data_IF_241439114528
#
_entry.id   IF_241439114528
#
_cell.length_a   1.000
_cell.length_b   1.000
_cell.length_c   1.000
_cell.angle_alpha   90.00
_cell.angle_beta   90.00
_cell.angle_gamma   90.00
#
_symmetry.space_group_name_H-M   'P 1'
#
loop_
_entity.id
_entity.type
_entity.pdbx_description
1 polymer ?
#
# COMPACT_ATOMS: atom_id res chain seq x y z
N UNK A 1 27.67 19.29 -5.32
CA UNK A 1 26.41 20.03 -5.74
C UNK A 1 25.01 20.19 -4.35
N UNK A 2 24.44 20.89 -4.62
CA UNK A 2 23.69 20.73 -3.90
C UNK A 2 22.50 19.40 -3.88
N UNK A 3 22.50 18.68 -4.82
CA UNK A 3 21.54 17.66 -5.00
C UNK A 3 22.58 16.34 -4.25
N UNK A 4 24.09 16.69 -4.32
CA UNK A 4 24.47 15.40 -3.38
C UNK A 4 24.23 15.32 -1.41
N UNK A 5 23.93 16.73 -1.07
CA UNK A 5 23.95 17.07 -0.03
C UNK A 5 22.54 16.54 0.17
N UNK A 6 21.43 16.49 -0.57
CA UNK A 6 20.26 16.29 -0.30
C UNK A 6 19.65 14.96 -0.43
N UNK A 7 20.79 14.11 -1.39
CA UNK A 7 20.92 12.62 -1.45
C UNK A 7 21.25 12.11 -0.04
N UNK A 8 22.47 12.65 0.38
CA UNK A 8 22.82 12.50 1.61
C UNK A 8 21.85 12.76 3.17
N UNK A 9 21.04 13.63 2.84
CA UNK A 9 20.15 13.79 3.73
C UNK A 9 18.88 12.96 3.90
N UNK A 10 18.51 12.70 2.19
CA UNK A 10 17.93 11.86 2.15
C UNK A 10 18.20 10.21 3.11
N UNK A 11 19.27 9.82 2.55
CA UNK A 11 20.06 8.50 3.03
C UNK A 11 19.99 8.59 4.28
N UNK A 12 20.51 9.36 5.25
CA UNK A 12 20.27 9.42 6.66
C UNK A 12 19.20 9.39 7.58
N UNK A 13 17.73 9.71 6.39
CA UNK A 13 16.46 9.90 7.51
C UNK A 13 16.52 8.46 7.25
N UNK A 14 16.25 7.95 5.51
CA UNK A 14 15.91 6.45 5.23
C UNK A 14 16.71 5.54 6.21
N UNK A 15 18.06 5.60 6.61
CA UNK A 15 18.58 4.66 7.16
C UNK A 15 18.07 4.49 8.56
N UNK A 16 16.89 5.79 9.36
CA UNK A 16 17.20 5.43 10.70
C UNK A 16 15.67 5.44 11.10
N UNK A 17 14.95 3.78 11.18
CA UNK A 17 13.85 3.73 11.41
C UNK A 17 12.65 4.97 11.86
N UNK A 18 13.52 5.49 13.26
CA UNK A 18 12.20 6.44 13.71
C UNK A 18 12.21 7.78 12.95
N UNK A 19 13.04 8.48 12.27
CA UNK A 19 13.46 9.39 11.62
C UNK A 19 12.21 9.07 10.79
N UNK A 20 12.33 8.06 9.37
CA UNK A 20 11.71 7.83 8.58
C UNK A 20 10.30 7.29 9.13
N UNK A 21 9.70 6.89 10.08
CA UNK A 21 8.70 7.15 10.44
C UNK A 21 7.75 8.27 10.87
N UNK A 22 8.52 8.94 11.48
CA UNK A 22 8.19 10.43 11.73
C UNK A 22 8.37 10.98 10.12
N UNK A 23 8.82 11.10 9.29
CA UNK A 23 9.11 11.84 7.94
C UNK A 23 7.63 11.50 7.26
N UNK A 24 7.07 9.74 7.40
CA UNK A 24 5.99 9.47 6.96
C UNK A 24 4.71 9.99 7.24
N UNK A 25 4.37 10.04 8.62
CA UNK A 25 3.73 10.57 9.57
C UNK A 25 3.69 12.04 9.29
N UNK A 26 4.68 12.63 8.97
CA UNK A 26 4.79 14.33 8.25
C UNK A 26 4.31 14.38 7.45
N UNK A 27 4.18 13.55 6.50
CA UNK A 27 3.38 13.51 4.39
C UNK A 27 2.30 13.25 5.07
N UNK A 28 1.38 12.94 5.77
CA UNK A 28 0.17 13.07 5.70
C UNK A 28 -0.44 14.32 6.11
N UNK A 29 0.57 15.03 6.67
CA UNK A 29 0.24 16.60 7.16
C UNK A 29 0.32 16.90 5.66
N UNK A 30 1.04 17.03 4.88
CA UNK A 30 1.39 17.66 3.41
C UNK A 30 -0.13 17.35 2.59
N UNK A 31 -0.89 16.50 3.33
CA UNK A 31 -2.42 17.09 2.67
C UNK A 31 -3.53 18.12 3.19
N UNK A 32 -2.37 19.15 3.94
CA UNK A 32 -3.37 20.57 3.73
C UNK A 32 -2.82 21.17 2.94
N UNK A 33 -1.79 21.13 1.92
CA UNK A 33 -1.64 21.55 0.79
C UNK A 33 -2.14 21.03 -0.56
N UNK A 34 -3.36 19.82 -0.76
CA UNK A 34 -3.65 19.62 -1.92
C UNK A 34 -5.12 19.92 -2.19
N UNK A 35 -5.62 21.23 -0.92
CA UNK A 35 -6.86 21.80 -1.26
C UNK A 35 -7.97 21.10 -0.88
N UNK A 36 -8.84 21.64 -1.37
CA UNK A 36 -10.65 21.02 -1.64
C UNK A 36 -10.82 19.76 -2.33
N UNK A 37 -9.70 19.59 -4.10
CA UNK A 37 -10.24 18.65 -4.55
C UNK A 37 -8.79 17.78 -4.20
N UNK A 38 -8.20 17.28 -3.30
CA UNK A 38 -7.64 16.13 -2.69
C UNK A 38 -6.25 15.58 -3.89
N UNK A 39 -5.47 17.23 -4.57
CA UNK A 39 -4.68 17.07 -5.31
C UNK A 39 -3.82 18.37 -4.90
N UNK A 40 -2.72 18.01 -5.04
CA UNK A 40 -0.91 18.78 -4.50
C UNK A 40 -1.03 19.78 -6.12
N UNK A 41 -1.88 20.56 -6.78
CA UNK A 41 -1.57 21.13 -7.81
C UNK A 41 -0.41 22.61 -7.81
N UNK A 42 -0.12 22.64 -6.48
CA UNK A 42 1.28 23.71 -6.22
C UNK A 42 1.70 23.54 -4.79
N UNK A 43 3.03 23.40 -4.70
CA UNK A 43 3.42 23.58 -3.40
C UNK A 43 4.22 24.73 -3.22
N UNK A 44 4.25 25.36 -1.84
CA UNK A 44 4.94 26.73 -1.42
C UNK A 44 6.21 26.56 -2.26
N UNK A 45 6.91 27.73 -2.14
CA UNK A 45 8.49 27.69 -2.66
C UNK A 45 9.46 27.41 -1.29
N UNK A 46 10.68 26.56 -1.83
CA UNK A 46 10.86 26.29 -2.84
C UNK A 46 10.19 25.12 -3.58
N UNK A 47 9.11 24.44 -3.29
CA UNK A 47 9.07 23.18 -3.66
C UNK A 47 7.96 23.52 -5.38
N UNK A 48 7.32 24.60 -5.42
CA UNK A 48 7.02 25.19 -6.76
C UNK A 48 6.79 24.63 -7.64
N UNK A 49 8.28 24.76 -8.12
CA UNK A 49 8.86 24.43 -9.53
C UNK A 49 8.65 22.31 -9.80
N UNK A 50 8.95 21.94 -8.04
CA UNK A 50 8.27 20.52 -8.58
C UNK A 50 6.94 20.02 -8.72
N UNK A 51 6.41 20.54 -8.20
CA UNK A 51 4.77 20.39 -8.49
C UNK A 51 4.27 21.16 -9.68
N UNK A 52 4.80 22.08 -9.80
CA UNK A 52 4.15 23.03 -11.32
C UNK A 52 3.92 21.51 -12.80
N UNK A 53 5.36 20.66 -12.82
CA UNK A 53 5.56 19.36 -13.15
C UNK A 53 4.58 18.29 -13.04
N UNK A 54 4.16 18.40 -12.03
CA UNK A 54 3.65 16.76 -10.87
C UNK A 54 2.50 17.04 -10.16
N UNK A 55 1.33 16.98 -11.09
CA UNK A 55 -0.21 16.66 -10.30
C UNK A 55 -0.17 15.38 -9.24
N UNK A 56 -0.13 15.62 -7.93
CA UNK A 56 0.16 14.59 -7.48
C UNK A 56 -1.22 14.34 -6.16
N UNK A 57 -1.60 12.78 -5.79
CA UNK A 57 -2.82 12.68 -5.06
C UNK A 57 -2.65 13.00 -3.79
N UNK A 58 -3.69 13.54 -3.10
CA UNK A 58 -3.59 13.69 -1.21
C UNK A 58 -2.74 12.40 -0.73
N UNK A 59 -1.88 13.00 0.33
CA UNK A 59 -1.77 11.73 0.44
C UNK A 59 -2.35 11.17 1.79
N UNK A 60 -2.73 9.90 1.89
CA UNK A 60 -3.89 8.90 2.56
C UNK A 60 -4.03 9.65 4.01
N UNK A 61 -4.80 9.64 4.29
CA UNK A 61 -4.97 10.09 6.18
C UNK A 61 -4.51 9.34 6.95
N UNK A 62 -3.84 8.10 6.88
CA UNK A 62 -3.45 7.23 7.62
C UNK A 62 -1.86 6.72 6.90
N UNK A 63 -0.79 6.12 7.21
CA UNK A 63 -0.21 5.72 6.42
C UNK A 63 -0.10 4.56 6.26
N UNK A 64 -0.13 3.67 5.54
CA UNK A 64 -0.03 1.74 5.24
C UNK A 64 0.60 1.14 6.50
N UNK A 65 2.48 1.35 7.02
CA UNK A 65 1.95 1.12 8.09
C UNK A 65 1.80 1.34 9.34
N UNK A 66 0.54 2.28 9.49
CA UNK A 66 0.16 3.00 11.05
C UNK A 66 -1.69 2.17 10.53
N UNK A 67 -2.21 1.88 9.08
CA UNK A 67 -3.35 0.95 9.12
C UNK A 67 -3.26 -0.28 9.22
N UNK A 68 -2.32 -1.24 8.95
CA UNK A 68 -1.14 -2.34 8.69
C UNK A 68 -1.20 -3.11 10.06
N UNK A 69 -0.90 -1.76 11.24
CA UNK A 69 -0.66 -2.01 12.35
C UNK A 69 -2.10 -2.04 12.91
N UNK A 70 -3.28 -1.45 12.67
CA UNK A 70 -4.60 -1.35 13.36
C UNK A 70 -5.29 -2.52 13.04
N UNK A 71 -6.58 -2.22 14.28
CA UNK A 71 -7.08 -3.59 13.99
C UNK A 71 -8.27 -3.74 12.84
N UNK A 72 -8.31 -2.52 12.51
CA UNK A 72 -8.88 -2.56 10.92
C UNK A 72 -8.21 -3.51 9.86
N UNK A 73 -7.07 -3.16 9.90
CA UNK A 73 -6.11 -3.63 9.19
C UNK A 73 -6.21 -5.63 9.48
N UNK A 74 -5.54 -5.69 10.27
CA UNK A 74 -5.55 -7.23 10.71
C UNK A 74 -7.27 -7.98 10.22
N UNK A 75 -8.00 -7.27 10.76
CA UNK A 75 -9.30 -7.66 10.06
C UNK A 75 -9.39 -7.64 8.88
N UNK A 76 -9.18 -6.90 7.98
CA UNK A 76 -9.28 -7.40 6.51
C UNK A 76 -8.40 -8.59 5.95
N UNK A 77 -6.93 -8.32 6.80
CA UNK A 77 -6.19 -9.26 6.13
C UNK A 77 -6.57 -10.62 6.39
N UNK A 78 -7.42 -10.79 7.93
CA UNK A 78 -8.27 -12.37 8.25
C UNK A 78 -9.80 -12.70 7.47
N UNK A 79 -10.18 -11.61 7.03
CA UNK A 79 -11.40 -11.85 5.74
C UNK A 79 -10.62 -12.21 4.51
N UNK A 80 -9.44 -11.76 4.18
CA UNK A 80 -8.62 -12.34 3.11
C UNK A 80 -8.84 -13.68 2.88
N UNK A 81 -7.52 -13.88 4.03
CA UNK A 81 -7.53 -15.11 4.17
C UNK A 81 -8.47 -16.31 4.37
N UNK A 82 -9.48 -16.10 5.00
CA UNK A 82 -10.57 -16.86 4.86
C UNK A 82 -11.34 -16.99 3.75
N UNK A 83 -11.40 -16.24 2.59
CA UNK A 83 -12.01 -16.41 1.22
C UNK A 83 -10.59 -16.91 0.20
N UNK A 84 -9.62 -17.17 0.32
CA UNK A 84 -8.39 -17.69 -0.04
C UNK A 84 -8.83 -18.96 0.44
N UNK A 85 -8.90 -19.53 1.60
CA UNK A 85 -9.64 -20.79 2.19
C UNK A 85 -10.20 -21.44 1.56
N UNK A 86 -11.69 -20.42 1.57
CA UNK A 86 -12.89 -21.56 1.30
C UNK A 86 -12.96 -21.55 -0.64
N UNK A 87 -12.01 -20.93 -1.20
CA UNK A 87 -12.28 -20.71 -2.66
C UNK A 87 -10.81 -22.17 -3.11
N UNK A 88 -10.09 -22.25 -2.13
CA UNK A 88 -8.99 -23.85 -2.14
C UNK A 88 -9.73 -25.29 -1.63
N UNK A 89 -10.85 -25.01 -0.93
CA UNK A 89 -11.48 -25.67 -0.94
C UNK A 89 -12.74 -26.38 -1.67
N UNK A 90 -12.94 -25.05 -2.14
CA UNK A 90 -14.45 -25.42 -3.20
C UNK A 90 -13.17 -26.04 -4.52
N UNK A 91 -12.06 -25.69 -5.09
CA UNK A 91 -11.06 -26.26 -5.99
C UNK A 91 -11.10 -27.38 -5.71
N UNK A 92 -10.30 -27.84 -4.32
CA UNK A 92 -10.62 -29.27 -4.08
C UNK A 92 -11.56 -30.32 -3.94
N UNK A 93 -12.57 -29.75 -3.74
CA UNK A 93 -13.49 -30.45 -3.93
C UNK A 93 -14.50 -31.10 -5.47
N UNK A 94 -13.91 -29.91 -6.27
CA UNK A 94 -14.46 -30.07 -8.09
C UNK A 94 -13.35 -31.09 -8.22
N UNK A 95 -12.45 -31.20 -7.90
CA UNK A 95 -11.01 -31.63 -8.51
C UNK A 95 -11.43 -33.41 -8.12
N UNK A 96 -11.51 -33.74 -6.83
CA UNK A 96 -12.09 -35.08 -6.25
C UNK A 96 -13.10 -35.60 -6.98
N UNK A 97 -13.81 -34.27 -7.45
CA UNK A 97 -15.54 -35.07 -8.17
C UNK A 97 -14.69 -35.58 -9.55
N UNK A 98 -14.29 -34.63 -10.41
CA UNK A 98 -13.60 -34.82 -11.92
C UNK A 98 -12.68 -36.09 -11.82
N UNK A 99 -12.02 -36.58 -10.26
CA UNK A 99 -11.05 -37.38 -10.57
C UNK A 99 -11.99 -38.85 -10.10
N UNK A 100 -12.99 -38.54 -9.18
CA UNK A 100 -14.12 -39.68 -9.30
C UNK A 100 -14.68 -40.07 -10.76
N UNK A 101 -15.42 -39.12 -11.38
CA UNK A 101 -15.41 -39.43 -12.26
C UNK A 101 -15.19 -39.89 -13.62
N UNK A 102 -13.04 -39.77 -14.04
CA UNK A 102 -12.58 -40.18 -14.82
C UNK A 102 -12.42 -41.72 -14.27
N UNK A 103 -12.11 -41.84 -12.96
CA UNK A 103 -11.94 -43.17 -12.32
C UNK A 103 -12.59 -44.39 -12.89
N UNK A 104 -13.75 -43.75 -12.67
CA UNK A 104 -15.20 -44.89 -13.13
C UNK A 104 -15.17 -45.17 -14.85
N UNK A 105 -14.26 -44.10 -15.44
CA UNK A 105 -14.59 -44.99 -17.05
C UNK A 105 -13.35 -45.39 -17.67
N UNK A 106 -12.66 -45.64 -16.51
CA UNK A 106 -10.88 -46.66 -16.57
C UNK A 106 -11.39 -48.28 -16.40
N UNK A 107 -12.62 -48.61 -15.46
CA UNK A 107 -13.21 -49.53 -14.82
C UNK A 107 -14.00 -50.35 -16.15
N UNK A 108 -14.37 -49.56 -16.87
CA UNK A 108 -15.52 -49.89 -17.93
C UNK A 108 -14.50 -50.62 -19.70
#
# INVERSE_FOLDING_TARGET
>A
TPEKLAMRAAAAVMRRPRLYTAAQKTSALGRVAAGRDGTISRLPPPLSGWSDSRDTAAPPRETFRSWFASDEGRATLRAAAGERNRGRTEENGKQAHRNSDRNEEDVT
#
